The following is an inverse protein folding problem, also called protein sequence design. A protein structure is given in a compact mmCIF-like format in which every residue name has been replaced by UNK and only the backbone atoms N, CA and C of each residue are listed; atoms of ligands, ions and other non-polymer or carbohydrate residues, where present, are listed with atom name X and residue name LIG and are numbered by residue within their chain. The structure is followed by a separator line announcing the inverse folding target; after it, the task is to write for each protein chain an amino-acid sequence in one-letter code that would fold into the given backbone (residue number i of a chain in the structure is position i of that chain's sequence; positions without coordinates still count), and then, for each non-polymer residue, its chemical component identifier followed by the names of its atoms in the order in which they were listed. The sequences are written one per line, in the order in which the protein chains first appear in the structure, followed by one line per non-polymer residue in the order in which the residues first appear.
data_IF_234180176294
#
_entry.id   IF_234180176294
#
_cell.length_a   1.000
_cell.length_b   1.000
_cell.length_c   1.000
_cell.angle_alpha   90.00
_cell.angle_beta   90.00
_cell.angle_gamma   90.00
#
_symmetry.space_group_name_H-M   'P 1'
#
loop_
_entity.id
_entity.type
_entity.pdbx_description
1 polymer ?
#
# COMPACT_ATOMS: atom_id res chain seq x y z
N UNK A 1 14.49 19.47 -6.49
CA UNK A 1 12.71 18.91 -6.28
C UNK A 1 12.59 18.05 -7.44
N UNK A 2 12.10 16.84 -6.98
CA UNK A 2 11.86 15.71 -7.93
C UNK A 2 10.80 16.30 -8.63
N UNK A 3 10.55 16.75 -9.77
CA UNK A 3 9.52 16.72 -10.87
C UNK A 3 8.36 16.35 -10.68
N UNK A 4 6.92 16.54 -10.14
CA UNK A 4 6.19 15.52 -9.95
C UNK A 4 5.24 15.83 -11.04
N UNK A 5 4.75 14.84 -11.87
CA UNK A 5 4.00 14.34 -12.84
C UNK A 5 3.06 15.60 -13.14
N UNK A 6 2.93 16.16 -14.38
CA UNK A 6 1.52 17.29 -14.67
C UNK A 6 0.42 16.21 -14.47
N UNK A 7 -0.60 16.39 -13.55
CA UNK A 7 -1.94 15.94 -14.05
C UNK A 7 -2.71 16.53 -15.27
N UNK A 8 -3.18 15.41 -16.08
CA UNK A 8 -4.31 15.62 -16.83
C UNK A 8 -5.53 16.02 -16.65
N UNK A 9 -6.11 17.48 -17.26
CA UNK A 9 -6.84 18.17 -17.31
C UNK A 9 -8.51 17.51 -17.01
N UNK A 10 -9.44 17.59 -16.41
CA UNK A 10 -10.55 17.47 -16.36
C UNK A 10 -11.23 16.23 -15.88
N UNK A 11 -11.65 16.00 -14.80
CA UNK A 11 -12.31 14.82 -13.96
C UNK A 11 -13.27 15.49 -13.20
N UNK A 12 -14.16 14.32 -12.64
CA UNK A 12 -14.99 14.47 -11.76
C UNK A 12 -14.55 14.33 -10.50
N UNK A 13 -14.43 14.83 -8.75
CA UNK A 13 -14.27 14.59 -8.06
C UNK A 13 -14.06 12.95 -7.51
N UNK A 14 -13.24 12.31 -8.37
CA UNK A 14 -13.22 10.45 -8.00
C UNK A 14 -12.26 10.67 -6.84
N UNK A 15 -12.52 9.82 -5.54
CA UNK A 15 -11.79 9.40 -4.96
C UNK A 15 -10.34 9.01 -4.94
N UNK A 16 -9.65 9.70 -4.39
CA UNK A 16 -8.36 9.21 -4.49
C UNK A 16 -7.45 8.73 -3.79
N UNK A 17 -6.78 7.31 -3.26
CA UNK A 17 -6.03 6.84 -2.70
C UNK A 17 -4.24 7.21 -2.68
N UNK A 18 -4.16 7.33 -1.19
CA UNK A 18 -2.45 8.04 -1.49
C UNK A 18 -1.88 6.88 -0.95
N UNK A 19 -0.84 6.09 -1.32
CA UNK A 19 0.36 5.27 -0.54
C UNK A 19 1.23 5.91 -0.35
N UNK A 20 1.95 6.96 1.00
CA UNK A 20 3.07 7.68 1.43
C UNK A 20 3.71 6.10 1.67
N UNK A 21 5.53 6.10 1.28
CA UNK A 21 6.53 5.08 2.28
C UNK A 21 7.25 5.89 2.36
N UNK A 22 8.52 5.49 3.34
CA UNK A 22 8.98 6.50 3.79
C UNK A 22 10.54 5.86 4.52
N UNK A 23 11.27 6.04 4.37
CA UNK A 23 12.73 4.98 4.48
C UNK A 23 13.65 6.19 5.62
N UNK A 24 13.71 5.54 6.54
CA UNK A 24 14.43 6.71 8.00
C UNK A 24 15.81 6.04 8.41
N UNK A 25 16.43 6.55 8.19
CA UNK A 25 17.78 6.73 8.51
C UNK A 25 18.37 5.83 9.97
N UNK A 26 19.67 5.10 10.50
CA UNK A 26 19.62 4.60 12.05
C UNK A 26 19.23 5.35 12.78
N UNK A 27 19.27 5.64 14.11
CA UNK A 27 19.32 6.11 15.50
C UNK A 27 17.66 6.83 15.53
N UNK A 28 18.04 8.04 15.89
CA UNK A 28 16.48 9.26 16.45
C UNK A 28 15.81 8.70 15.56
N UNK A 29 16.01 9.03 13.97
CA UNK A 29 14.66 8.89 12.82
C UNK A 29 14.09 8.09 12.98
N UNK A 30 14.33 6.68 13.35
CA UNK A 30 13.72 5.53 13.64
C UNK A 30 12.57 5.16 14.63
N UNK A 31 13.36 5.69 15.95
CA UNK A 31 12.70 6.01 17.20
C UNK A 31 11.32 6.85 16.93
N UNK A 32 11.40 7.77 15.88
CA UNK A 32 10.77 8.94 15.60
C UNK A 32 9.33 8.70 15.64
N UNK A 33 9.49 7.96 14.39
CA UNK A 33 8.82 6.97 13.46
C UNK A 33 8.03 6.13 13.91
N UNK A 34 8.38 5.22 14.92
CA UNK A 34 8.24 4.46 15.52
C UNK A 34 6.91 5.06 16.30
N UNK A 35 7.24 6.33 17.64
CA UNK A 35 6.27 7.36 18.25
C UNK A 35 5.16 7.79 17.34
N UNK A 36 5.51 8.14 16.15
CA UNK A 36 4.47 8.68 15.21
C UNK A 36 3.69 7.59 15.13
N UNK A 37 3.77 6.27 15.25
CA UNK A 37 2.33 5.21 14.84
C UNK A 37 1.37 5.70 16.05
N UNK A 38 1.67 6.38 17.16
CA UNK A 38 0.58 6.49 18.03
C UNK A 38 0.28 8.18 18.06
N UNK A 39 1.42 8.94 18.13
CA UNK A 39 1.38 10.49 18.27
C UNK A 39 0.83 11.05 16.81
N UNK A 40 1.16 10.57 15.95
CA UNK A 40 0.82 11.35 14.58
C UNK A 40 -1.32 11.21 14.52
N UNK A 41 -1.79 10.51 15.31
CA UNK A 41 -3.24 10.32 15.04
C UNK A 41 -3.73 11.78 15.24
N UNK A 42 -3.54 11.85 16.06
CA UNK A 42 -4.27 13.54 16.58
C UNK A 42 -4.27 14.38 14.97
N UNK A 43 -2.68 14.52 14.39
CA UNK A 43 -2.74 15.10 13.61
C UNK A 43 -3.37 15.19 12.65
N UNK A 44 -3.39 13.74 11.80
CA UNK A 44 -4.04 12.93 10.61
C UNK A 44 -5.34 13.56 10.77
N UNK A 45 -5.71 13.47 11.67
CA UNK A 45 -7.61 14.27 11.91
C UNK A 45 -7.70 15.08 11.72
N UNK A 46 -6.79 16.12 11.69
CA UNK A 46 -6.90 17.69 11.15
C UNK A 46 -6.32 17.71 10.15
N UNK A 47 -5.97 16.90 9.37
CA UNK A 47 -5.81 17.28 7.54
C UNK A 47 -6.54 17.60 6.93
N UNK A 48 -6.95 18.44 6.43
CA UNK A 48 -8.08 19.21 5.18
C UNK A 48 -8.24 17.72 3.87
N UNK A 49 -10.10 17.49 4.13
CA UNK A 49 -9.87 16.10 2.98
C UNK A 49 -9.46 15.22 3.65
N UNK A 50 -8.92 14.68 4.32
CA UNK A 50 -8.58 13.30 4.85
C UNK A 50 -9.40 12.51 4.80
N UNK A 51 -9.94 11.32 4.41
CA UNK A 51 -11.10 10.15 4.63
C UNK A 51 -10.22 9.27 5.29
N UNK A 52 -9.93 9.02 4.98
CA UNK A 52 -9.80 6.67 5.78
C UNK A 52 -8.19 6.85 5.84
N UNK A 53 -7.61 6.37 6.57
CA UNK A 53 -6.40 6.55 6.66
C UNK A 53 -5.88 5.56 8.10
N UNK A 54 -4.39 5.19 7.61
CA UNK A 54 -3.63 4.32 8.27
C UNK A 54 -2.07 4.41 8.39
N UNK A 55 -1.68 4.45 9.23
CA UNK A 55 -0.13 4.25 9.95
C UNK A 55 0.08 2.91 9.93
N UNK A 56 1.17 2.53 9.13
CA UNK A 56 1.81 1.19 9.17
C UNK A 56 3.18 1.21 9.49
N UNK A 57 4.09 -0.07 10.42
CA UNK A 57 5.33 -0.59 9.97
C UNK A 57 5.53 -1.33 8.78
N UNK A 58 6.53 -1.49 8.23
CA UNK A 58 6.93 -2.61 7.38
C UNK A 58 7.46 -3.74 7.97
N UNK A 59 7.66 -4.90 7.23
CA UNK A 59 8.41 -5.48 7.33
C UNK A 59 9.68 -5.73 6.91
N UNK A 60 10.72 -7.02 7.41
CA UNK A 60 11.71 -7.25 6.83
C UNK A 60 11.67 -7.56 5.42
N UNK A 61 13.16 -7.36 4.41
CA UNK A 61 12.62 -7.85 2.83
C UNK A 61 11.36 -7.57 2.58
N UNK A 62 10.81 -8.30 2.11
CA UNK A 62 9.39 -7.95 1.01
C UNK A 62 8.17 -7.54 2.02
N UNK A 63 8.35 -7.57 3.38
CA UNK A 63 7.72 -7.20 4.22
C UNK A 63 6.64 -8.52 4.73
N UNK A 64 6.41 -9.71 4.35
CA UNK A 64 5.99 -10.60 4.37
C UNK A 64 6.57 -11.61 5.70
N UNK A 65 7.56 -10.92 5.94
CA UNK A 65 8.62 -11.91 7.18
C UNK A 65 7.47 -11.28 8.89
N UNK A 66 7.27 -12.26 9.50
CA UNK A 66 7.24 -11.81 10.71
C UNK A 66 8.28 -10.79 11.60
N UNK A 67 9.25 -10.62 10.96
CA UNK A 67 10.30 -9.72 11.50
C UNK A 67 10.47 -7.92 11.26
N UNK A 68 9.96 -7.27 12.05
CA UNK A 68 9.41 -5.50 11.88
C UNK A 68 10.81 -5.01 11.36
N UNK A 69 10.48 -4.03 10.24
CA UNK A 69 11.67 -3.40 9.44
C UNK A 69 11.19 -2.41 10.40
N UNK A 70 12.48 -1.77 11.04
CA UNK A 70 11.88 -0.64 11.45
C UNK A 70 12.66 0.47 10.87
N UNK A 71 13.03 0.44 10.05
CA UNK A 71 13.37 1.90 8.75
C UNK A 71 12.50 2.27 8.17
N UNK A 72 11.42 1.46 7.80
CA UNK A 72 10.60 1.74 7.07
C UNK A 72 8.98 1.72 7.63
N UNK A 73 8.74 3.27 7.30
CA UNK A 73 6.72 3.28 7.72
C UNK A 73 6.46 3.84 6.43
N UNK A 74 5.00 3.90 6.55
CA UNK A 74 3.93 4.29 5.59
C UNK A 74 2.90 5.00 6.17
N UNK A 75 2.37 5.78 5.13
CA UNK A 75 1.05 6.11 5.33
C UNK A 75 -0.13 5.77 4.29
N UNK A 76 -1.36 5.32 4.17
CA UNK A 76 -2.39 5.33 3.49
C UNK A 76 -3.56 6.40 3.72
N UNK A 77 -3.91 6.63 3.07
CA UNK A 77 -4.94 8.08 3.17
C UNK A 77 -5.64 8.11 1.92
N UNK A 78 -6.79 8.46 2.06
CA UNK A 78 -8.15 8.66 1.27
C UNK A 78 -8.77 10.25 1.04
N UNK A 79 -8.87 10.63 0.03
CA UNK A 79 -8.61 12.01 -0.77
C UNK A 79 -10.06 12.42 -1.36
N UNK A 80 -11.23 13.20 -1.58
CA UNK A 80 -12.07 13.65 -2.29
C UNK A 80 -11.43 13.67 -3.85
N UNK A 81 -10.34 13.59 -3.80
CA UNK A 81 -9.52 13.99 -5.51
C UNK A 81 -8.66 14.15 -5.51
N UNK A 82 -7.37 13.91 -6.50
CA UNK A 82 -6.37 13.74 -6.58
C UNK A 82 -5.33 14.61 -6.48
N UNK A 83 -6.07 15.88 -6.76
CA UNK A 83 -5.28 17.59 -6.77
C UNK A 83 -5.19 17.98 -4.68
N UNK A 84 -6.53 17.48 -4.67
CA UNK A 84 -5.97 17.01 -2.91
C UNK A 84 -5.32 16.24 -2.35
N UNK A 85 -4.90 15.10 -2.80
CA UNK A 85 -4.56 14.13 -2.43
C UNK A 85 -2.90 14.68 -2.59
N UNK A 86 -2.53 14.88 -3.65
CA UNK A 86 -1.19 15.37 -4.06
C UNK A 86 -0.66 16.37 -3.14
N UNK A 87 -1.61 17.89 -2.58
CA UNK A 87 -1.30 18.84 -2.06
C UNK A 87 -0.84 18.86 -0.27
N UNK A 88 -1.67 17.74 0.12
CA UNK A 88 -1.72 17.30 1.32
C UNK A 88 -0.80 16.54 1.74
N UNK A 89 -0.42 15.48 0.78
CA UNK A 89 0.75 14.25 0.74
C UNK A 89 2.27 15.49 0.96
N UNK A 90 2.19 16.15 0.11
CA UNK A 90 3.60 17.10 -0.02
C UNK A 90 3.18 18.30 1.30
N UNK A 91 2.57 18.77 1.60
CA UNK A 91 2.05 20.26 2.42
C UNK A 91 2.04 20.09 3.72
N UNK A 92 1.12 19.26 4.12
CA UNK A 92 0.45 18.69 5.40
C UNK A 92 1.39 19.26 6.20
N UNK A 93 1.08 19.65 7.68
CA UNK A 93 2.36 19.70 8.56
C UNK A 93 2.86 17.81 9.20
N UNK A 94 2.07 17.29 9.30
CA UNK A 94 1.87 15.66 9.62
C UNK A 94 3.17 14.79 8.29
N UNK A 95 2.47 15.22 7.30
CA UNK A 95 3.12 14.41 6.13
C UNK A 95 4.84 15.35 5.96
N UNK A 96 5.06 16.73 6.22
CA UNK A 96 6.22 17.32 5.90
C UNK A 96 7.08 16.51 7.24
N UNK A 97 6.51 16.43 8.31
CA UNK A 97 7.26 16.04 9.23
C UNK A 97 8.21 14.33 9.34
N UNK A 98 7.13 13.85 8.50
CA UNK A 98 8.09 12.71 7.70
C UNK A 98 8.84 12.75 6.96
N UNK A 99 8.26 13.24 5.64
CA UNK A 99 9.65 14.04 4.80
C UNK A 99 10.76 14.77 4.95
N UNK A 100 10.57 15.88 6.36
CA UNK A 100 12.09 16.13 6.82
C UNK A 100 12.71 15.30 7.63
N UNK A 101 12.74 14.01 8.05
CA UNK A 101 13.37 13.18 8.62
C UNK A 101 13.65 11.60 7.83
N UNK A 102 13.33 11.66 6.87
CA UNK A 102 13.17 10.49 5.92
C UNK A 102 14.31 10.77 5.20
N UNK A 103 15.05 9.94 5.18
CA UNK A 103 16.41 9.67 3.85
C UNK A 103 15.92 9.85 1.97
N UNK A 104 14.24 8.89 2.10
CA UNK A 104 14.04 8.50 1.17
C UNK A 104 12.57 8.57 1.12
N UNK A 105 11.50 8.98 0.30
CA UNK A 105 9.84 8.80 0.42
C UNK A 105 9.82 8.99 -0.79
N UNK A 106 8.48 7.84 -0.80
CA UNK A 106 7.62 7.86 -2.32
C UNK A 106 6.32 7.59 -2.11
N UNK A 107 5.76 8.53 -2.75
CA UNK A 107 4.32 8.19 -2.64
C UNK A 107 3.31 8.04 -4.33
N UNK A 108 2.84 7.07 -4.08
CA UNK A 108 1.62 6.61 -5.44
C UNK A 108 0.22 7.24 -5.53
N UNK A 109 -0.30 7.60 -6.08
CA UNK A 109 -1.62 8.00 -6.39
C UNK A 109 -2.66 7.13 -7.18
N UNK A 110 -3.72 6.54 -6.19
CA UNK A 110 -4.66 5.44 -7.32
C UNK A 110 -5.67 5.86 -6.82
N UNK A 111 -6.49 5.40 -7.78
CA UNK A 111 -8.38 5.29 -8.37
C UNK A 111 -8.61 4.29 -7.98
N UNK A 112 -9.68 3.73 -7.03
CA UNK A 112 -10.46 2.77 -6.81
C UNK A 112 -11.07 2.04 -8.13
N UNK A 113 -10.56 1.00 -8.36
CA UNK A 113 -11.37 0.02 -9.47
C UNK A 113 -12.04 -0.98 -8.78
N UNK A 114 -11.90 -1.64 -7.82
CA UNK A 114 -12.90 -2.67 -6.95
C UNK A 114 -12.30 -2.41 -5.74
N UNK A 115 -13.36 -2.95 -4.82
CA UNK A 115 -12.58 -2.88 -3.91
C UNK A 115 -13.89 -4.19 -2.93
N UNK A 116 -14.03 -5.00 -1.90
CA UNK A 116 -14.56 -6.14 -1.92
C UNK A 116 -14.08 -6.41 -0.15
N UNK A 117 -15.04 -6.45 0.54
CA UNK A 117 -14.36 -6.45 2.68
C UNK A 117 -14.35 -5.53 3.16
N UNK A 118 -13.57 -5.18 4.18
CA UNK A 118 -13.67 -3.71 5.21
C UNK A 118 -12.37 -3.85 5.97
N UNK A 119 -12.23 -3.06 5.91
CA UNK A 119 -10.63 -2.31 7.00
C UNK A 119 -11.56 -1.45 8.25
N UNK A 120 -11.25 -2.03 9.34
CA UNK A 120 -11.63 -1.49 10.56
C UNK A 120 -13.25 -1.04 10.71
N UNK A 121 -14.17 -2.37 10.10
CA UNK A 121 -15.52 -2.23 9.86
C UNK A 121 -15.92 -1.36 8.80
N UNK A 122 -14.99 -0.66 7.74
CA UNK A 122 -15.24 0.34 7.12
C UNK A 122 -15.08 -0.16 5.82
N UNK A 123 -15.37 0.27 4.77
CA UNK A 123 -15.34 0.39 3.06
C UNK A 123 -14.66 1.63 2.96
N UNK A 124 -13.25 1.50 3.05
CA UNK A 124 -12.75 2.93 2.73
C UNK A 124 -12.58 3.50 1.40
N UNK A 125 -12.67 2.39 0.54
CA UNK A 125 -12.37 2.58 -0.91
C UNK A 125 -14.04 2.33 -1.65
N UNK A 126 -13.99 3.69 -2.88
CA UNK A 126 -15.30 3.72 -3.48
C UNK A 126 -14.80 3.73 -5.19
N UNK A 127 -15.28 2.47 -5.58
CA UNK A 127 -14.91 2.25 -6.69
C UNK A 127 -15.92 3.42 -7.46
N UNK A 128 -14.91 3.63 -8.78
CA UNK A 128 -15.93 4.13 -10.35
C UNK A 128 -16.01 2.76 -11.23
N UNK A 129 -17.19 3.20 -11.77
CA UNK A 129 -18.00 2.29 -12.52
C UNK A 129 -16.82 2.93 -13.78
N UNK A 130 -15.85 2.39 -14.25
CA UNK A 130 -15.06 2.68 -14.85
C UNK A 130 -14.82 1.66 -16.46
N UNK A 131 -15.08 1.95 -17.73
CA UNK A 131 -14.26 0.46 -18.86
C UNK A 131 -12.84 -0.04 -18.17
N UNK A 132 -12.50 -1.43 -18.44
CA UNK A 132 -11.25 -1.61 -17.69
C UNK A 132 -9.94 -1.13 -17.94
N UNK A 133 -9.29 -0.55 -16.66
CA UNK A 133 -7.89 0.06 -16.38
C UNK A 133 -7.00 -0.13 -17.96
N UNK A 134 -6.75 0.93 -18.48
CA UNK A 134 -5.44 0.47 -19.25
C UNK A 134 -3.91 1.30 -18.71
N UNK A 135 -2.82 0.44 -18.24
CA UNK A 135 -1.77 0.71 -17.61
C UNK A 135 -2.08 -0.37 -16.64
N UNK A 136 -0.35 0.21 -15.74
CA UNK A 136 0.19 -0.19 -14.32
C UNK A 136 -2.06 -0.40 -13.59
N UNK A 137 -1.69 -1.51 -13.04
CA UNK A 137 -2.30 -1.92 -11.88
C UNK A 137 -2.15 -1.92 -10.28
N UNK A 138 -2.34 -1.56 -9.36
CA UNK A 138 -2.16 -1.87 -8.19
C UNK A 138 -2.82 -2.44 -7.15
N UNK A 139 -2.48 -3.20 -6.43
CA UNK A 139 -3.55 -4.35 -5.95
C UNK A 139 -2.94 -4.24 -4.40
N UNK A 140 -4.13 -3.95 -3.41
CA UNK A 140 -3.96 -4.05 -2.06
C UNK A 140 -4.82 -5.08 -1.81
N UNK A 141 -3.82 -6.28 -0.80
CA UNK A 141 -4.64 -6.84 0.42
C UNK A 141 -4.49 -6.94 1.30
N UNK A 142 -5.77 -6.87 2.43
CA UNK A 142 -5.36 -6.24 3.58
C UNK A 142 -6.06 -7.84 4.47
N UNK A 143 -5.36 -8.22 5.75
CA UNK A 143 -6.34 -9.16 6.60
C UNK A 143 -5.60 -8.87 8.22
N UNK A 144 -6.93 -9.60 8.78
CA UNK A 144 -6.40 -9.23 10.54
C UNK A 144 -6.73 -10.65 10.73
N UNK A 145 -5.29 -11.46 11.21
CA UNK A 145 -5.02 -12.82 11.50
C UNK A 145 -6.58 -12.53 12.66
N UNK A 146 -6.71 -14.39 13.31
CA UNK A 146 -7.02 -14.23 14.19
C UNK A 146 -6.51 -14.54 15.20
N UNK A 147 -5.95 -14.59 16.40
CA UNK A 147 -5.45 -15.39 17.64
C UNK A 147 -4.81 -16.79 17.74
N UNK A 148 -6.35 -17.21 17.64
CA UNK A 148 -6.31 -18.74 17.26
C UNK A 148 -5.71 -19.37 16.72
N UNK A 149 -5.62 -18.60 15.37
CA UNK A 149 -4.57 -19.40 13.96
C UNK A 149 -3.35 -19.01 13.79
N UNK A 150 -3.04 -17.72 14.20
CA UNK A 150 -1.61 -16.55 13.87
C UNK A 150 -0.59 -18.20 14.14
N UNK A 151 0.02 -18.68 14.96
CA UNK A 151 0.71 -19.65 14.86
C UNK A 151 0.94 -20.44 13.38
N UNK A 152 -0.31 -21.02 13.09
CA UNK A 152 -0.63 -21.58 11.91
C UNK A 152 0.01 -20.99 10.46
N UNK A 153 -0.63 -19.95 10.69
CA UNK A 153 -0.35 -19.02 9.55
C UNK A 153 1.00 -18.70 9.59
N UNK A 154 1.60 -18.00 10.53
CA UNK A 154 2.92 -17.46 10.58
C UNK A 154 4.07 -18.99 9.90
N UNK A 155 3.88 -20.11 10.21
CA UNK A 155 4.35 -21.37 10.11
C UNK A 155 4.30 -21.29 8.30
N UNK A 156 3.17 -20.84 7.32
CA UNK A 156 2.94 -21.45 6.42
C UNK A 156 3.50 -20.51 5.37
N UNK A 157 3.40 -19.08 5.82
CA UNK A 157 3.91 -17.66 5.17
C UNK A 157 5.34 -18.00 4.15
N UNK A 158 6.18 -18.30 4.80
CA UNK A 158 7.25 -18.41 4.05
C UNK A 158 7.52 -19.12 2.61
N UNK A 159 6.70 -20.30 2.70
CA UNK A 159 6.08 -21.13 1.37
C UNK A 159 5.70 -20.53 0.48
N UNK A 160 4.77 -19.33 0.96
CA UNK A 160 3.85 -18.20 0.41
C UNK A 160 4.84 -17.00 -0.38
N UNK A 161 5.70 -16.95 0.43
CA UNK A 161 6.62 -15.28 0.59
C UNK A 161 7.81 -16.12 -1.21
N UNK A 162 7.78 -16.82 -0.93
CA UNK A 162 8.99 -17.47 -2.05
C UNK A 162 8.71 -17.44 -3.49
N UNK A 163 7.23 -17.37 -3.53
CA UNK A 163 6.63 -17.54 -4.69
C UNK A 163 6.40 -15.80 -5.61
N UNK A 164 6.58 -15.15 -4.65
CA UNK A 164 6.24 -13.55 -4.56
C UNK A 164 7.56 -13.21 -4.76
N UNK A 165 8.53 -13.60 -4.11
CA UNK A 165 9.75 -13.36 -4.51
C UNK A 165 10.27 -13.18 -5.96
N UNK A 166 10.03 -14.01 -6.60
CA UNK A 166 10.55 -14.21 -8.08
C UNK A 166 9.69 -14.16 -9.83
N UNK A 167 8.24 -13.47 -9.36
CA UNK A 167 8.27 -12.57 -10.44
C UNK A 167 8.99 -11.62 -10.75
N UNK A 168 9.51 -11.68 -12.36
CA UNK A 168 10.44 -10.63 -13.01
C UNK A 168 9.42 -9.32 -13.52
N UNK A 169 8.12 -10.00 -13.10
CA UNK A 169 6.75 -8.71 -13.73
C UNK A 169 6.21 -7.75 -12.62
N UNK A 170 6.78 -8.01 -11.24
CA UNK A 170 5.92 -6.88 -10.35
C UNK A 170 6.90 -5.67 -10.50
N UNK A 171 6.30 -4.42 -10.45
CA UNK A 171 7.20 -3.23 -11.11
C UNK A 171 7.27 -2.68 -8.80
N UNK A 172 6.48 -3.28 -8.45
CA UNK A 172 6.71 -2.79 -7.22
C UNK A 172 5.98 -3.50 -5.95
N UNK A 173 6.54 -3.92 -5.09
CA UNK A 173 5.60 -4.31 -3.94
C UNK A 173 6.29 -4.28 -2.53
N UNK A 174 5.35 -4.07 -1.31
CA UNK A 174 5.71 -4.08 0.00
C UNK A 174 4.86 -4.89 0.80
N UNK A 175 4.88 -5.25 2.11
CA UNK A 175 4.31 -5.94 3.10
C UNK A 175 4.42 -4.96 4.18
N UNK A 176 3.23 -3.98 4.81
CA UNK A 176 2.54 -3.14 5.72
C UNK A 176 1.84 -3.88 6.89
N UNK A 177 1.89 -3.11 7.65
CA UNK A 177 0.77 -3.42 8.68
C UNK A 177 0.27 -2.69 10.09
N UNK A 178 -0.44 -2.42 10.48
CA UNK A 178 -0.48 -1.56 11.77
C UNK A 178 -0.43 -2.24 12.99
N UNK A 179 -0.53 -3.11 13.03
CA UNK A 179 -0.49 -3.91 14.33
C UNK A 179 1.03 -5.09 13.78
N UNK A 180 1.49 -5.22 14.37
CA UNK A 180 2.87 -6.29 13.76
C UNK A 180 2.37 -7.75 14.26
N UNK A 181 2.45 -8.99 13.50
CA UNK A 181 1.85 -9.58 13.49
C UNK A 181 0.48 -10.06 13.11
N UNK A 182 -0.48 -9.30 13.42
CA UNK A 182 -2.08 -9.76 13.38
C UNK A 182 -2.54 -8.86 12.32
N UNK A 183 -2.21 -7.41 11.90
CA UNK A 183 -2.84 -7.28 10.54
C UNK A 183 -1.78 -6.51 9.84
N UNK A 184 -1.99 -7.13 8.74
CA UNK A 184 -1.18 -7.08 7.62
C UNK A 184 -1.78 -6.85 6.20
N UNK A 185 -1.19 -5.76 5.47
CA UNK A 185 -1.43 -5.32 4.56
C UNK A 185 -0.16 -5.64 3.34
N UNK A 186 -0.73 -6.41 1.79
CA UNK A 186 0.17 -6.46 0.71
C UNK A 186 0.04 -5.65 -0.43
N UNK A 187 0.75 -4.86 -0.99
CA UNK A 187 0.44 -3.59 -1.61
C UNK A 187 1.70 -4.22 -2.35
N UNK A 188 1.09 -4.24 -4.22
CA UNK A 188 2.00 -4.55 -5.26
C UNK A 188 1.75 -3.31 -6.37
N UNK A 189 2.23 -3.29 -7.40
CA UNK A 189 1.88 -2.56 -8.78
C UNK A 189 2.61 -3.63 -9.62
N UNK A 190 1.40 -3.59 -10.96
CA UNK A 190 1.62 -4.31 -12.29
C UNK A 190 1.74 -3.87 -13.38
N UNK A 191 2.49 -4.43 -14.27
CA UNK A 191 2.38 -3.23 -16.02
C UNK A 191 0.99 -3.09 -16.20
N UNK A 192 0.53 -4.27 -15.90
CA UNK A 192 -1.03 -4.84 -16.56
C UNK A 192 -1.55 -5.92 -15.71
N UNK A 193 -3.68 -5.47 -16.48
CA UNK A 193 -4.33 -6.48 -15.52
C UNK A 193 -3.59 -8.27 -15.87
N UNK A 194 -3.21 -8.51 -17.02
CA UNK A 194 -3.37 -9.77 -17.63
C UNK A 194 -2.17 -10.21 -16.55
N UNK A 195 -1.14 -9.66 -16.43
CA UNK A 195 0.26 -9.88 -15.92
C UNK A 195 -0.13 -9.96 -14.60
N UNK A 196 -1.45 -9.79 -13.90
CA UNK A 196 -1.84 -9.63 -12.21
C UNK A 196 -2.68 -11.00 -12.37
N UNK A 197 -3.19 -11.11 -13.36
CA UNK A 197 -3.99 -12.19 -13.60
C UNK A 197 -3.20 -13.91 -13.66
N UNK A 198 -2.58 -13.66 -14.42
CA UNK A 198 -1.04 -14.78 -14.36
C UNK A 198 -0.99 -15.22 -12.93
N UNK A 199 -0.59 -14.03 -12.47
CA UNK A 199 0.15 -14.01 -11.19
C UNK A 199 -0.92 -15.25 -10.09
N UNK A 200 -2.25 -13.92 -9.70
CA UNK A 200 -3.43 -14.62 -9.59
C UNK A 200 -4.16 -16.18 -9.93
N UNK A 201 -3.78 -16.82 -10.69
CA UNK A 201 -4.09 -17.66 -11.36
C UNK A 201 -4.94 -19.23 -10.51
N UNK A 202 -6.33 -19.34 -10.64
CA UNK A 202 -6.86 -20.65 -10.14
C UNK A 202 -5.84 -21.44 -9.59
N UNK A 203 -5.12 -22.00 -10.14
CA UNK A 203 -4.38 -23.29 -9.42
C UNK A 203 -2.74 -22.93 -9.46
N UNK A 204 -2.40 -21.64 -9.25
CA UNK A 204 -1.07 -21.08 -8.33
C UNK A 204 -0.67 -21.30 -7.16
N UNK A 205 0.14 -21.27 -7.00
CA UNK A 205 0.76 -21.14 -5.13
C UNK A 205 0.05 -20.19 -4.54
N UNK A 206 -0.54 -19.74 -4.70
CA UNK A 206 -1.17 -18.24 -4.19
C UNK A 206 -2.52 -18.23 -4.28
N UNK A 207 -3.48 -18.80 -4.92
CA UNK A 207 -4.79 -19.24 -5.26
C UNK A 207 -4.45 -20.49 -4.20
N UNK A 208 -4.05 -21.60 -4.13
CA UNK A 208 -3.91 -22.80 -2.97
C UNK A 208 -3.88 -21.84 -1.70
N UNK A 209 -3.05 -21.22 -1.63
CA UNK A 209 -2.75 -20.38 -0.07
C UNK A 209 -3.93 -19.44 0.11
N UNK A 210 -4.38 -18.72 -0.76
CA UNK A 210 -5.79 -18.07 -0.50
C UNK A 210 -7.09 -18.76 -0.64
N UNK A 211 -7.05 -20.03 -0.47
CA UNK A 211 -7.78 -21.38 -0.51
C UNK A 211 -7.91 -21.88 1.08
N UNK A 212 -6.34 -22.04 1.05
CA UNK A 212 -6.16 -22.55 2.70
C UNK A 212 -6.28 -21.62 3.82
N UNK A 213 -6.16 -20.29 3.56
CA UNK A 213 -6.20 -19.20 4.06
C UNK A 213 -8.01 -19.38 4.39
N UNK A 214 -8.75 -19.37 3.68
CA UNK A 214 -10.58 -19.59 3.82
C UNK A 214 -10.74 -21.08 4.16
N UNK A 215 -10.42 -21.88 4.22
CA UNK A 215 -10.93 -23.02 4.54
C UNK A 215 -10.43 -23.35 5.44
N UNK A 216 -9.34 -22.58 6.33
CA UNK A 216 -9.23 -22.35 7.64
C UNK A 216 -9.90 -21.40 8.43
N UNK A 217 -10.56 -20.78 7.40
CA UNK A 217 -11.29 -19.25 8.84
C UNK A 217 -10.02 -18.83 9.50
N UNK A 218 -9.35 -18.34 8.61
CA UNK A 218 -7.89 -17.89 9.40
C UNK A 218 -8.15 -16.26 10.00
N UNK A 219 -8.49 -15.43 9.41
CA UNK A 219 -8.96 -14.03 9.29
C UNK A 219 -10.62 -13.81 10.06
N UNK A 220 -10.18 -12.39 10.42
CA UNK A 220 -11.37 -12.08 11.49
C UNK A 220 -12.05 -11.30 10.49
N UNK A 221 -10.90 -10.43 9.78
CA UNK A 221 -11.42 -9.30 8.75
C UNK A 221 -10.49 -9.10 7.50
N UNK A 222 -11.27 -9.26 6.37
CA UNK A 222 -9.99 -9.02 5.01
C UNK A 222 -11.17 -7.91 4.26
N UNK A 223 -10.19 -7.36 3.30
CA UNK A 223 -10.00 -6.50 2.32
C UNK A 223 -9.57 -6.84 1.46
N UNK A 224 -9.80 -6.42 -0.25
CA UNK A 224 -8.95 -7.07 -1.46
C UNK A 224 -9.56 -5.67 -2.34
N UNK A 225 -8.05 -4.47 -3.18
CA UNK A 225 -8.65 -3.84 -3.43
C UNK A 225 -7.80 -3.56 -4.74
N UNK A 226 -8.60 -3.40 -5.53
CA UNK A 226 -7.79 -2.86 -6.75
C UNK A 226 -7.74 -1.44 -7.54
N UNK A 227 -6.31 -0.60 -7.89
CA UNK A 227 -6.62 0.54 -8.16
C UNK A 227 -6.04 0.71 -9.55
N UNK A 228 -5.98 1.79 -10.20
CA UNK A 228 -5.95 2.56 -11.50
C UNK A 228 -4.74 3.58 -10.90
N UNK A 229 -3.14 2.91 -11.50
CA UNK A 229 -2.34 3.82 -10.88
C UNK A 229 -2.44 4.96 -11.27
N UNK A 230 -2.88 6.99 -11.06
CA UNK A 230 -2.52 7.72 -11.15
C UNK A 230 -1.34 8.22 -11.38
N UNK A 231 -0.18 8.36 -11.16
CA UNK A 231 0.92 8.71 -10.65
C UNK A 231 2.25 8.43 -9.85
N UNK A 232 3.38 8.84 -9.43
CA UNK A 232 3.78 8.80 -8.27
C UNK A 232 4.57 10.13 -8.18
N UNK A 233 5.15 10.32 -7.09
CA UNK A 233 6.01 11.45 -6.62
C UNK A 233 6.88 11.03 -5.91
N UNK A 234 8.53 11.18 -5.99
CA UNK A 234 9.35 10.65 -5.14
C UNK A 234 10.22 9.80 -5.39
N UNK A 235 11.43 8.81 -4.46
CA UNK A 235 12.06 8.10 -4.94
C UNK A 235 11.98 6.73 -4.00
N UNK A 236 12.21 5.55 -4.62
CA UNK A 236 11.85 4.09 -4.02
C UNK A 236 13.70 3.80 -4.39
N UNK A 237 14.65 3.47 -3.47
CA UNK A 237 15.72 2.54 -3.41
C UNK A 237 16.27 3.93 -4.96
N UNK A 238 16.24 4.95 -4.59
CA UNK A 238 16.26 5.98 -5.63
C UNK A 238 15.92 6.04 -6.74
N UNK A 239 15.15 5.39 -7.47
CA UNK A 239 14.36 5.68 -8.68
C UNK A 239 12.89 5.66 -8.19
N UNK A 240 11.85 6.36 -9.66
CA UNK A 240 10.79 5.99 -9.69
C UNK A 240 10.33 4.42 -9.91
N UNK A 241 9.38 3.99 -8.53
CA UNK A 241 8.85 2.71 -9.66
C UNK A 241 8.50 2.30 -10.57
N UNK A 242 7.57 3.43 -11.00
CA UNK A 242 6.96 3.60 -12.57
C UNK A 242 7.59 4.08 -13.45
N UNK A 243 9.42 4.23 -13.75
CA UNK A 243 9.99 5.08 -14.26
C UNK A 243 10.17 4.36 -15.70
N UNK A 244 10.16 2.69 -15.86
CA UNK A 244 9.94 1.90 -16.69
C UNK A 244 9.00 1.79 -17.63
N UNK A 245 7.40 2.12 -17.09
CA UNK A 245 6.69 2.49 -17.99
C UNK A 245 5.90 3.11 -18.42
N UNK A 246 6.61 4.53 -18.30
CA UNK A 246 6.37 6.00 -18.90
C UNK A 246 7.57 5.81 -20.35
N UNK A 247 8.40 4.93 -20.03
CA UNK A 247 9.18 4.73 -21.16
C UNK A 247 8.67 4.27 -22.82
N UNK A 248 7.24 3.32 -22.21
CA UNK A 248 6.39 2.52 -23.29
C UNK A 248 5.52 3.74 -23.72
N UNK A 249 5.32 4.89 -23.38
CA UNK A 249 4.37 5.37 -23.92
C UNK A 249 4.38 6.19 -25.26
#
# INVERSE_FOLDING_TARGET
MPSCGRASQRSRAIQTVSLSVFQFPKGVSRLWAFAMMGLARPRMRRVEGLGFWKLCGSGTGEGFTPVPNTGVYSILATWPDEATARTQTASAPVFRSYHNRASEAWTVFLEPISARGQWSGQHPFTPTEDAAPRGPIAALTRATVRPLTALRFWRRVPDISSVIGTDGNVLFKIGIGEVPLVQQITFSIWPDTASMARFARADGPHARAIRAVRDGNWFSEELYARFRVLGDCGTWQGNSPLADTEQTR
#
